data_IF_288615384997
#
_entry.id   IF_288615384997
#
_cell.length_a   1.000
_cell.length_b   1.000
_cell.length_c   1.000
_cell.angle_alpha   90.00
_cell.angle_beta   90.00
_cell.angle_gamma   90.00
#
_symmetry.space_group_name_H-M   'P 1'
#
loop_
_entity.id
_entity.type
_entity.pdbx_description
1 polymer ?
#
# COMPACT_ATOMS: atom_id res chain seq x y z
N UNK A 1 77.78 21.86 -0.02
CA UNK A 1 77.26 21.20 1.19
C UNK A 1 75.52 21.90 0.80
N UNK A 2 75.37 21.65 -0.31
CA UNK A 2 74.67 20.04 -0.21
C UNK A 2 74.02 19.47 1.13
N UNK A 3 72.49 19.00 0.99
CA UNK A 3 72.15 18.64 2.11
C UNK A 3 70.73 19.41 3.19
N UNK A 4 70.62 20.17 2.68
CA UNK A 4 69.57 21.08 3.85
C UNK A 4 68.25 21.28 2.85
N UNK A 5 68.05 21.26 1.45
CA UNK A 5 67.36 21.99 0.58
C UNK A 5 66.51 21.22 0.04
N UNK A 6 66.33 19.75 0.62
CA UNK A 6 65.63 18.65 -0.27
C UNK A 6 64.65 18.08 0.79
N UNK A 7 64.37 19.00 1.72
CA UNK A 7 63.42 18.25 2.71
C UNK A 7 61.86 18.63 3.33
N UNK A 8 61.44 19.63 2.63
CA UNK A 8 60.55 20.81 2.81
C UNK A 8 59.35 20.63 1.73
N UNK A 9 59.47 19.65 1.01
CA UNK A 9 58.06 19.57 -0.24
C UNK A 9 57.74 17.91 -0.07
N UNK A 10 56.85 17.73 0.90
CA UNK A 10 55.79 16.58 1.31
C UNK A 10 55.07 16.47 2.53
N UNK A 11 53.58 16.34 2.31
CA UNK A 11 52.13 16.92 2.98
C UNK A 11 52.02 17.83 3.05
N UNK A 12 51.00 18.38 2.08
CA UNK A 12 49.69 19.27 1.90
C UNK A 12 48.78 18.68 0.96
N UNK A 13 48.68 17.57 0.43
CA UNK A 13 48.00 17.19 -0.43
C UNK A 13 46.90 15.88 -0.46
N UNK A 14 46.11 15.62 0.90
CA UNK A 14 45.51 14.38 1.14
C UNK A 14 44.44 14.68 1.83
N UNK A 15 43.83 16.13 2.39
CA UNK A 15 42.85 16.65 2.97
C UNK A 15 41.17 16.56 2.20
N UNK A 16 41.15 15.86 1.36
CA UNK A 16 39.88 16.61 0.86
C UNK A 16 39.53 15.38 0.13
N UNK A 17 39.37 13.99 1.21
CA UNK A 17 39.08 12.87 0.70
C UNK A 17 37.78 11.98 2.05
N UNK A 18 37.46 12.59 2.68
CA UNK A 18 36.43 12.36 3.43
C UNK A 18 35.00 12.74 3.09
N UNK A 19 34.34 12.38 2.18
CA UNK A 19 33.18 12.46 2.05
C UNK A 19 32.56 11.08 2.67
N UNK A 20 32.23 11.94 3.75
CA UNK A 20 31.28 11.18 4.84
C UNK A 20 30.25 10.63 4.34
N UNK A 21 30.20 9.57 3.95
CA UNK A 21 28.98 8.26 3.52
C UNK A 21 28.28 8.77 4.43
N UNK A 22 27.45 9.65 4.39
CA UNK A 22 26.20 9.45 5.69
C UNK A 22 25.39 8.08 5.20
N UNK A 23 25.87 6.82 5.39
CA UNK A 23 25.27 5.80 5.79
C UNK A 23 24.12 6.17 6.51
N UNK A 24 22.53 6.21 5.80
CA UNK A 24 21.39 6.26 6.02
C UNK A 24 21.26 4.67 6.53
N UNK A 25 21.83 4.55 7.78
CA UNK A 25 20.74 3.30 8.27
C UNK A 25 19.71 3.24 8.75
N UNK A 26 19.33 2.41 7.62
CA UNK A 26 17.38 2.28 7.83
C UNK A 26 17.50 2.57 9.31
N UNK A 27 16.72 3.65 9.35
CA UNK A 27 15.93 3.48 11.14
C UNK A 27 14.79 2.63 10.45
N UNK A 28 15.06 1.39 11.16
CA UNK A 28 14.12 0.20 11.25
C UNK A 28 12.75 0.87 11.99
N UNK A 29 11.87 1.92 10.88
CA UNK A 29 10.86 1.86 11.73
C UNK A 29 10.15 0.44 12.00
N UNK A 30 10.46 0.44 12.43
CA UNK A 30 9.87 -0.99 13.33
C UNK A 30 8.53 -0.69 12.96
N UNK A 31 7.36 -0.30 11.94
CA UNK A 31 6.31 -0.29 11.47
C UNK A 31 5.76 -1.14 12.06
N UNK A 32 4.99 -1.70 13.43
CA UNK A 32 4.54 -2.57 14.33
C UNK A 32 3.44 -3.34 13.38
N UNK A 33 4.11 -4.11 13.04
CA UNK A 33 3.70 -5.56 12.02
C UNK A 33 2.76 -6.30 12.78
N UNK A 34 2.94 -6.11 14.27
CA UNK A 34 1.56 -6.09 14.83
C UNK A 34 0.27 -5.10 14.55
N UNK A 35 -0.01 -4.72 13.23
CA UNK A 35 -1.64 -4.61 13.18
C UNK A 35 -2.16 -6.01 13.75
N UNK A 36 -2.62 -5.86 15.00
CA UNK A 36 -3.64 -6.83 15.43
C UNK A 36 -4.77 -6.96 14.24
N UNK A 37 -4.36 -7.82 13.80
CA UNK A 37 -5.71 -8.77 12.53
C UNK A 37 -6.11 -9.83 13.95
N UNK A 38 -6.44 -9.07 15.27
CA UNK A 38 -7.29 -9.56 16.11
C UNK A 38 -8.42 -10.45 14.62
N UNK A 39 -8.72 -12.00 14.84
CA UNK A 39 -9.92 -12.42 14.43
C UNK A 39 -11.01 -10.95 14.12
N UNK A 40 -11.11 -9.94 13.07
CA UNK A 40 -11.51 -9.17 13.09
C UNK A 40 -13.44 -9.51 13.05
N UNK A 41 -14.24 -9.04 13.90
CA UNK A 41 -16.14 -9.04 13.42
C UNK A 41 -16.20 -9.36 12.09
N UNK A 42 -16.43 -10.80 11.60
CA UNK A 42 -16.97 -10.69 10.38
C UNK A 42 -18.15 -10.06 10.22
N UNK A 43 -18.15 -9.46 9.06
CA UNK A 43 -19.30 -8.33 8.73
C UNK A 43 -19.58 -8.85 7.38
N UNK A 44 -21.18 -9.33 7.07
CA UNK A 44 -21.68 -9.64 6.13
C UNK A 44 -22.15 -8.42 5.19
N UNK A 45 -21.94 -8.12 4.40
CA UNK A 45 -21.75 -6.97 3.26
C UNK A 45 -22.03 -7.86 2.40
N UNK A 46 -23.04 -6.47 1.17
CA UNK A 46 -23.58 -7.15 -0.22
C UNK A 46 -23.49 -5.86 -1.35
N UNK A 47 -22.33 -6.00 -2.26
CA UNK A 47 -22.13 -5.38 -3.55
C UNK A 47 -23.12 -5.94 -4.37
N UNK A 48 -24.23 -4.45 -4.97
CA UNK A 48 -24.79 -4.51 -6.17
C UNK A 48 -24.18 -3.70 -7.13
N UNK A 49 -24.32 -4.77 -8.27
CA UNK A 49 -23.18 -3.22 -9.38
C UNK A 49 -24.78 -3.36 -9.96
N UNK A 50 -24.99 -1.50 -9.64
CA UNK A 50 -26.19 -0.62 -10.50
C UNK A 50 -24.88 -0.24 -11.48
N UNK A 51 -24.06 -0.30 -12.53
CA UNK A 51 -22.67 0.40 -13.23
C UNK A 51 -23.62 0.04 -14.72
N UNK A 52 -24.31 -0.61 -15.22
CA UNK A 52 -24.96 -0.79 -16.12
C UNK A 52 -23.76 -2.01 -17.00
N UNK A 53 -22.20 -2.38 -16.29
CA UNK A 53 -21.49 -2.90 -17.03
C UNK A 53 -20.62 -3.95 -16.26
N UNK A 54 -20.13 -4.96 -16.83
CA UNK A 54 -19.77 -6.00 -15.27
C UNK A 54 -18.63 -5.41 -14.71
N UNK A 55 -18.37 -5.54 -13.67
CA UNK A 55 -17.56 -5.17 -12.52
C UNK A 55 -16.74 -5.91 -12.02
N UNK A 56 -15.05 -5.63 -11.88
CA UNK A 56 -14.59 -6.95 -11.26
C UNK A 56 -14.09 -6.20 -9.94
N UNK A 57 -14.05 -7.09 -8.53
CA UNK A 57 -13.77 -6.11 -7.44
C UNK A 57 -13.12 -7.45 -6.81
N UNK A 58 -11.73 -6.60 -6.26
CA UNK A 58 -10.97 -7.11 -5.70
C UNK A 58 -11.03 -6.94 -4.06
N UNK A 59 -10.64 -8.06 -3.22
CA UNK A 59 -11.35 -7.94 -2.31
C UNK A 59 -9.87 -9.05 -1.14
N UNK A 60 -9.26 -8.14 -0.59
CA UNK A 60 -7.87 -8.95 -0.26
C UNK A 60 -6.91 -9.67 -2.00
N UNK A 61 -6.65 -10.70 -1.88
CA UNK A 61 -5.83 -11.15 -2.91
C UNK A 61 -7.13 -11.47 -4.21
N UNK A 62 -8.25 -11.54 -3.70
CA UNK A 62 -9.18 -12.42 -4.69
C UNK A 62 -10.32 -11.23 -5.64
N UNK A 63 -9.98 -11.84 -7.02
CA UNK A 63 -10.67 -10.68 -7.65
C UNK A 63 -12.13 -11.43 -8.35
N UNK A 64 -13.23 -11.03 -7.58
CA UNK A 64 -14.80 -11.25 -8.05
C UNK A 64 -15.41 -10.49 -9.24
N UNK A 65 -15.67 -11.23 -9.83
CA UNK A 65 -16.93 -10.91 -11.09
C UNK A 65 -17.89 -10.08 -10.55
N UNK A 66 -18.45 -8.97 -10.89
CA UNK A 66 -20.22 -9.26 -10.40
C UNK A 66 -20.60 -8.70 -11.71
N UNK A 67 -21.95 -9.22 -12.42
CA UNK A 67 -22.16 -9.25 -13.75
C UNK A 67 -23.22 -7.24 -13.10
N UNK A 68 -23.44 -6.89 -14.12
CA UNK A 68 -24.66 -5.75 -14.00
C UNK A 68 -25.82 -6.05 -13.61
N UNK A 69 -26.22 -5.29 -12.84
CA UNK A 69 -27.42 -5.59 -12.14
C UNK A 69 -27.47 -6.91 -11.21
N UNK A 70 -26.13 -7.35 -10.48
CA UNK A 70 -26.16 -8.75 -9.94
C UNK A 70 -25.74 -8.00 -8.62
N UNK A 71 -25.92 -8.67 -7.59
CA UNK A 71 -25.49 -8.77 -6.30
C UNK A 71 -24.94 -9.84 -5.63
N UNK A 72 -23.60 -9.66 -5.43
CA UNK A 72 -22.45 -9.97 -4.53
C UNK A 72 -22.71 -9.82 -3.06
N UNK A 73 -22.53 -11.23 -2.28
CA UNK A 73 -22.90 -11.27 -0.88
C UNK A 73 -21.57 -11.92 -0.07
N UNK A 74 -20.98 -11.18 0.78
CA UNK A 74 -19.70 -11.88 0.93
C UNK A 74 -19.56 -11.74 2.21
N UNK A 75 -18.58 -12.18 3.37
CA UNK A 75 -18.59 -11.83 4.58
C UNK A 75 -16.78 -12.04 5.07
N UNK A 76 -16.90 -11.00 5.47
CA UNK A 76 -15.24 -10.10 5.47
C UNK A 76 -14.88 -9.71 6.73
N UNK A 77 -13.99 -9.56 7.29
CA UNK A 77 -13.48 -9.15 8.22
C UNK A 77 -13.38 -7.42 8.42
N UNK A 78 -13.82 -7.03 9.36
CA UNK A 78 -13.99 -5.91 9.71
C UNK A 78 -12.52 -5.22 9.45
N UNK A 79 -11.76 -4.09 8.29
CA UNK A 79 -10.97 -3.30 8.01
C UNK A 79 -10.71 -3.81 6.38
N UNK A 80 -11.32 -5.05 5.94
CA UNK A 80 -11.04 -5.53 4.91
C UNK A 80 -11.24 -4.06 3.77
N UNK A 81 -10.18 -3.40 3.18
CA UNK A 81 -10.12 -2.90 1.57
C UNK A 81 -11.12 -3.71 0.70
N UNK A 82 -11.90 -3.08 -0.28
CA UNK A 82 -12.74 -3.53 -1.83
C UNK A 82 -12.21 -2.81 -2.20
N UNK A 83 -11.37 -2.98 -3.53
CA UNK A 83 -10.75 -1.98 -5.00
C UNK A 83 -11.76 -2.75 -6.07
N UNK A 84 -11.83 -1.60 -6.28
CA UNK A 84 -11.81 -1.63 -8.27
C UNK A 84 -10.52 -2.18 -8.99
N UNK A 85 -10.89 -3.36 -9.61
CA UNK A 85 -9.79 -4.45 -10.05
C UNK A 85 -9.74 -3.54 -11.64
N UNK A 86 -10.53 -3.44 -12.08
CA UNK A 86 -11.19 -2.84 -13.25
C UNK A 86 -11.10 -1.53 -13.64
N UNK A 87 -10.43 -0.48 -15.24
CA UNK A 87 -11.10 0.74 -14.55
C UNK A 87 -12.08 0.57 -15.51
N UNK A 88 -13.46 1.84 -14.97
CA UNK A 88 -14.65 1.56 -15.15
C UNK A 88 -14.72 3.23 -15.45
N UNK A 89 -15.87 4.26 -16.46
CA UNK A 89 -15.69 5.06 -16.82
C UNK A 89 -16.01 6.32 -15.45
N UNK A 90 -16.39 5.61 -14.27
CA UNK A 90 -16.42 6.22 -13.03
C UNK A 90 -15.14 5.71 -11.86
N UNK A 91 -14.27 4.74 -12.06
CA UNK A 91 -14.09 3.63 -11.00
C UNK A 91 -12.39 3.93 -11.89
N UNK A 92 -11.23 4.29 -10.86
CA UNK A 92 -10.08 4.05 -11.79
C UNK A 92 -9.86 2.45 -10.87
N UNK A 93 -8.70 1.80 -11.77
CA UNK A 93 -8.02 0.34 -11.14
C UNK A 93 -7.43 0.51 -9.69
N UNK A 94 -7.89 -0.16 -8.96
CA UNK A 94 -7.17 0.19 -7.56
C UNK A 94 -7.59 0.96 -6.72
N UNK A 95 -9.19 1.42 -6.68
CA UNK A 95 -9.31 2.89 -6.25
C UNK A 95 -10.18 1.93 -5.10
N UNK A 96 -10.44 2.35 -4.14
CA UNK A 96 -10.75 1.73 -2.63
C UNK A 96 -12.63 1.87 -2.84
N UNK A 97 -13.44 1.17 -3.15
CA UNK A 97 -15.07 0.84 -3.33
C UNK A 97 -15.09 1.17 -1.84
N UNK A 98 -15.08 0.57 -0.99
CA UNK A 98 -15.49 0.20 0.11
C UNK A 98 -14.34 -0.14 1.48
N UNK A 99 -14.49 0.26 2.81
CA UNK A 99 -13.96 -0.29 4.01
C UNK A 99 -14.84 -1.41 4.54
N UNK A 100 -14.70 -2.31 5.03
CA UNK A 100 -15.51 -2.88 5.65
C UNK A 100 -15.60 -2.64 6.89
N UNK A 101 -16.92 -1.79 7.75
CA UNK A 101 -17.00 -1.90 8.75
C UNK A 101 -17.82 -2.44 9.83
N UNK A 102 -17.87 -2.50 11.08
CA UNK A 102 -18.77 -3.24 11.41
C UNK A 102 -19.74 -2.72 11.54
N UNK A 103 -20.20 -1.43 11.66
CA UNK A 103 -21.74 -1.26 11.13
C UNK A 103 -21.98 -1.15 9.74
N UNK A 104 -21.67 -1.79 8.88
CA UNK A 104 -21.99 -2.23 7.19
C UNK A 104 -22.59 -3.62 7.42
N UNK A 105 -23.07 -4.35 8.80
CA UNK A 105 -23.51 -5.84 8.88
C UNK A 105 -25.09 -5.71 8.66
N UNK A 106 -24.51 -6.49 7.39
CA UNK A 106 -26.01 -6.67 6.61
C UNK A 106 -26.37 -5.72 5.15
N UNK A 107 -25.51 -4.45 5.73
CA UNK A 107 -25.59 -3.73 4.66
C UNK A 107 -25.52 -3.95 2.61
N UNK A 108 -26.33 -2.98 1.90
CA UNK A 108 -25.95 -3.30 0.42
C UNK A 108 -25.45 -1.92 0.36
N UNK A 109 -24.17 -2.36 -0.57
CA UNK A 109 -23.54 -0.96 -0.80
C UNK A 109 -24.31 -1.36 -2.62
N UNK A 110 -25.01 -0.01 -3.08
CA UNK A 110 -24.92 -0.26 -5.06
C UNK A 110 -23.63 0.69 -5.23
N UNK A 111 -23.43 0.34 -6.52
CA UNK A 111 -21.97 0.55 -7.21
C UNK A 111 -22.73 1.00 -8.56
N UNK A 112 -22.50 2.46 -8.93
CA UNK A 112 -23.05 2.92 -10.43
C UNK A 112 -21.97 3.56 -11.07
#
# INVERSE_FOLDING_TARGET
MHLRQILATSVAALALISTTAVYAAPTSISSPVHAVFTNGKMVKISFRNDSGSQLELKVGDNIMKVQSGATLSLKLPAGTKVLANTATPKLTAGSVIAEVASYLDGATLSIH
#
